data_IF_645621056594
#
_entry.id   IF_645621056594
#
_cell.length_a   1.000
_cell.length_b   1.000
_cell.length_c   1.000
_cell.angle_alpha   90.00
_cell.angle_beta   90.00
_cell.angle_gamma   90.00
#
_symmetry.space_group_name_H-M   'P 1'
#
loop_
_entity.id
_entity.type
_entity.pdbx_description
1 polymer ?
#
# COMPACT_ATOMS: atom_id res chain seq x y z
N UNK A 1 3.84 -6.41 66.05
CA UNK A 1 2.90 -5.76 65.28
C UNK A 1 3.42 -4.64 64.06
N UNK A 2 4.08 -5.15 63.03
CA UNK A 2 4.64 -4.63 62.11
C UNK A 2 4.52 -4.98 60.18
N UNK A 3 3.70 -5.62 60.26
CA UNK A 3 3.43 -5.93 59.13
C UNK A 3 2.21 -5.88 58.45
N UNK A 4 2.06 -4.62 58.51
CA UNK A 4 0.79 -4.05 57.63
C UNK A 4 0.51 -2.80 56.67
N UNK A 5 2.57 -2.35 56.89
CA UNK A 5 2.71 -1.28 56.19
C UNK A 5 3.54 -1.59 54.58
N UNK A 6 4.15 -2.75 54.40
CA UNK A 6 4.66 -3.08 53.06
C UNK A 6 3.74 -3.58 52.32
N UNK A 7 2.72 -4.40 52.28
CA UNK A 7 1.37 -5.05 51.42
C UNK A 7 0.46 -3.71 51.05
N UNK A 8 0.41 -2.36 51.97
CA UNK A 8 -0.64 -1.26 51.43
C UNK A 8 0.38 -0.83 50.43
N UNK A 9 1.60 -0.62 50.52
CA UNK A 9 2.67 0.21 49.56
C UNK A 9 2.79 -0.62 47.91
N UNK A 10 2.37 -1.93 48.03
CA UNK A 10 2.89 -2.66 46.64
C UNK A 10 1.15 -2.68 45.92
N UNK A 11 0.21 -2.49 46.80
CA UNK A 11 -1.34 -2.31 46.31
C UNK A 11 -1.26 -1.67 45.59
N UNK A 12 -1.00 0.04 46.11
CA UNK A 12 -0.93 1.12 45.69
C UNK A 12 -0.57 1.25 44.61
N UNK A 13 1.24 0.60 44.52
CA UNK A 13 1.53 1.04 42.75
C UNK A 13 1.18 0.08 41.78
N UNK A 14 0.40 -1.15 42.07
CA UNK A 14 0.09 -1.81 41.45
C UNK A 14 -1.41 -1.35 41.02
N UNK A 15 -2.42 -0.56 41.42
CA UNK A 15 -3.01 0.21 41.05
C UNK A 15 -2.89 1.47 40.23
N UNK A 16 -1.92 2.31 41.00
CA UNK A 16 -1.65 3.17 39.94
C UNK A 16 -0.88 2.60 38.54
N UNK A 17 -0.49 1.59 38.51
CA UNK A 17 0.26 0.82 37.18
C UNK A 17 -0.67 0.31 36.76
N UNK A 18 -1.69 0.01 36.77
CA UNK A 18 -3.24 -0.43 36.25
C UNK A 18 -4.23 0.54 35.66
N UNK A 19 -4.47 1.83 36.61
CA UNK A 19 -4.65 3.13 36.08
C UNK A 19 -4.40 3.72 35.14
N UNK A 20 -2.79 3.64 35.08
CA UNK A 20 -1.64 4.35 33.36
C UNK A 20 -1.98 3.40 32.71
N UNK A 21 -1.99 1.69 33.03
CA UNK A 21 -2.28 1.23 31.67
C UNK A 21 -3.63 1.30 31.52
N UNK A 22 -5.07 1.17 31.98
CA UNK A 22 -6.05 1.73 31.66
C UNK A 22 -6.63 3.00 31.31
N UNK A 23 -6.08 3.92 31.38
CA UNK A 23 -5.74 5.24 31.36
C UNK A 23 -5.39 5.66 29.78
N UNK A 24 -4.38 4.66 29.45
CA UNK A 24 -3.58 4.45 28.07
C UNK A 24 -4.49 3.95 27.48
N UNK A 25 -5.50 3.30 27.58
CA UNK A 25 -6.24 2.39 26.65
C UNK A 25 -7.10 3.06 26.36
N UNK A 26 -7.85 3.72 27.00
CA UNK A 26 -9.17 4.53 27.08
C UNK A 26 -8.92 6.33 26.06
N UNK A 27 -7.41 7.01 25.88
CA UNK A 27 -7.33 7.44 25.40
C UNK A 27 -7.28 7.65 23.90
N UNK A 28 -8.39 7.49 23.70
CA UNK A 28 -8.72 7.80 21.69
C UNK A 28 -7.84 8.94 21.62
N UNK A 29 -7.16 8.58 20.35
CA UNK A 29 -6.60 9.76 20.11
C UNK A 29 -7.19 10.97 19.38
N UNK A 30 -6.80 11.93 19.52
CA UNK A 30 -7.70 13.45 19.78
C UNK A 30 -7.68 13.55 18.34
N UNK A 31 -9.18 13.76 17.98
CA UNK A 31 -9.68 13.55 16.61
C UNK A 31 -9.00 15.01 16.00
N UNK A 32 -8.57 16.38 16.62
CA UNK A 32 -7.96 17.19 15.72
C UNK A 32 -6.80 16.38 15.57
N UNK A 33 -5.77 15.40 15.90
CA UNK A 33 -4.62 14.92 16.22
C UNK A 33 -4.68 14.02 14.46
N UNK A 34 -6.07 13.25 14.26
CA UNK A 34 -5.82 12.33 13.64
C UNK A 34 -6.44 12.93 12.41
N UNK A 35 -7.02 14.11 12.41
CA UNK A 35 -7.50 15.23 11.20
C UNK A 35 -6.01 15.68 10.74
N UNK A 36 -4.85 15.70 11.43
CA UNK A 36 -4.15 17.00 11.54
C UNK A 36 -3.41 15.62 10.48
N UNK A 37 -2.81 14.74 11.23
CA UNK A 37 -2.28 13.60 10.07
C UNK A 37 -2.82 13.27 8.95
N UNK A 38 -4.45 12.82 8.76
CA UNK A 38 -4.44 12.38 7.44
C UNK A 38 -4.56 13.50 6.26
N UNK A 39 -4.16 15.35 6.45
CA UNK A 39 -4.31 15.94 5.89
C UNK A 39 -2.57 16.19 5.32
N UNK A 40 -2.06 15.03 5.93
CA UNK A 40 -0.49 15.26 5.54
C UNK A 40 -0.03 14.16 4.89
N UNK A 41 -1.24 13.03 4.46
CA UNK A 41 -1.05 12.26 3.95
C UNK A 41 -1.32 12.54 1.95
N UNK A 42 -0.50 12.69 1.67
CA UNK A 42 -0.39 12.65 -0.33
C UNK A 42 -0.77 11.63 -0.96
N UNK A 43 -1.67 11.88 -1.71
CA UNK A 43 -1.83 11.27 -2.58
C UNK A 43 -1.46 10.43 -3.40
N UNK A 44 -0.54 11.18 -3.94
CA UNK A 44 0.70 11.36 -4.91
C UNK A 44 1.98 11.90 -4.51
N UNK A 45 2.91 11.42 -5.34
CA UNK A 45 4.18 11.50 -5.12
C UNK A 45 4.80 11.19 -3.61
N UNK A 46 4.48 10.37 -3.36
CA UNK A 46 4.45 9.57 -2.08
C UNK A 46 5.82 8.50 -2.36
N UNK A 47 6.21 8.89 -0.93
CA UNK A 47 7.88 8.35 -0.82
C UNK A 47 8.31 6.78 -1.50
N UNK A 48 7.51 5.93 -1.52
CA UNK A 48 7.21 4.73 -2.25
C UNK A 48 7.48 4.92 -3.82
N UNK A 49 6.72 5.81 -4.31
CA UNK A 49 6.51 6.15 -5.84
C UNK A 49 7.76 6.90 -6.39
N UNK A 50 8.48 8.01 -5.34
CA UNK A 50 9.64 8.69 -5.47
C UNK A 50 11.17 7.47 -5.41
N UNK A 51 10.76 6.56 -4.61
CA UNK A 51 12.00 5.76 -5.01
C UNK A 51 11.72 4.79 -5.83
N UNK A 52 10.65 4.10 -6.42
CA UNK A 52 11.03 3.08 -7.73
C UNK A 52 10.69 4.31 -8.59
N UNK A 53 10.69 5.50 -8.86
CA UNK A 53 10.93 6.46 -10.26
C UNK A 53 12.06 6.44 -10.41
N UNK A 54 12.62 7.00 -9.17
CA UNK A 54 14.37 7.42 -9.16
C UNK A 54 14.98 6.01 -9.58
N UNK A 55 15.01 4.91 -9.46
CA UNK A 55 15.48 3.84 -9.82
C UNK A 55 15.23 3.52 -11.40
N UNK A 56 14.07 3.78 -11.36
CA UNK A 56 13.84 3.41 -13.07
C UNK A 56 14.56 4.45 -13.97
N UNK A 57 14.41 5.78 -13.77
CA UNK A 57 15.66 6.71 -14.11
C UNK A 57 16.77 6.57 -14.15
N UNK A 58 17.48 6.17 -12.78
CA UNK A 58 18.98 6.03 -12.93
C UNK A 58 19.19 4.63 -14.03
N UNK A 59 18.17 3.60 -14.21
CA UNK A 59 18.32 2.42 -14.96
C UNK A 59 18.22 3.27 -16.44
N UNK A 60 17.73 4.19 -17.05
CA UNK A 60 17.71 4.72 -17.95
C UNK A 60 16.16 5.20 -18.78
N UNK A 61 15.11 4.26 -18.11
CA UNK A 61 13.95 4.34 -18.46
C UNK A 61 13.36 5.71 -18.19
N UNK A 62 12.33 5.74 -19.00
CA UNK A 62 11.78 7.25 -19.62
C UNK A 62 9.91 6.58 -19.34
N UNK A 63 9.26 7.48 -18.34
CA UNK A 63 8.01 6.63 -17.52
C UNK A 63 7.12 8.25 -17.86
N UNK A 64 5.54 8.20 -17.46
CA UNK A 64 4.87 9.13 -17.42
C UNK A 64 4.46 9.32 -16.11
N UNK A 65 4.19 9.72 -15.22
CA UNK A 65 3.64 9.76 -13.63
C UNK A 65 2.08 10.41 -13.52
N UNK A 66 1.49 9.40 -12.76
CA UNK A 66 -0.17 9.59 -12.46
C UNK A 66 -0.71 9.77 -13.45
N UNK A 67 -0.59 8.87 -14.52
CA UNK A 67 -1.41 8.79 -15.85
C UNK A 67 -2.64 9.33 -15.77
N UNK A 68 -3.46 10.81 -16.51
CA UNK A 68 -4.72 10.03 -16.06
C UNK A 68 -5.76 10.06 -17.20
N UNK A 69 -4.98 9.54 -18.58
CA UNK A 69 -5.15 8.57 -19.97
C UNK A 69 -6.22 7.13 -19.85
N UNK A 70 -4.92 6.95 -19.16
CA UNK A 70 -5.12 5.51 -18.63
C UNK A 70 -6.45 5.28 -17.21
N UNK A 71 -7.46 4.29 -17.46
CA UNK A 71 -7.93 3.83 -16.41
C UNK A 71 -7.23 3.68 -14.98
N UNK A 72 -7.71 4.15 -13.73
CA UNK A 72 -7.36 4.03 -12.75
C UNK A 72 -5.69 5.37 -12.36
N UNK A 73 -5.90 6.01 -13.31
CA UNK A 73 -4.38 6.83 -13.59
C UNK A 73 -3.23 6.35 -12.62
N UNK A 74 -2.64 5.41 -13.12
CA UNK A 74 -1.46 4.54 -13.05
C UNK A 74 -0.52 5.44 -12.29
N UNK A 75 0.33 5.04 -11.25
CA UNK A 75 1.23 6.01 -10.41
C UNK A 75 2.62 6.19 -11.56
N UNK A 76 2.65 5.12 -12.60
CA UNK A 76 4.26 4.95 -13.20
C UNK A 76 3.36 4.33 -14.63
N UNK A 77 4.34 4.61 -15.70
CA UNK A 77 3.23 4.09 -17.24
C UNK A 77 4.50 4.06 -17.84
N UNK A 78 5.23 3.18 -17.98
CA UNK A 78 6.08 3.07 -19.29
C UNK A 78 5.47 2.81 -21.05
N UNK A 79 5.23 3.74 -21.28
CA UNK A 79 4.25 3.99 -22.33
C UNK A 79 5.24 2.94 -23.68
N UNK A 80 6.34 3.48 -23.93
CA UNK A 80 6.98 2.52 -25.08
C UNK A 80 6.75 1.10 -24.98
N UNK A 81 6.83 0.39 -23.90
CA UNK A 81 6.62 -0.89 -23.59
C UNK A 81 4.89 -1.27 -23.45
N UNK A 82 4.18 -0.30 -23.00
CA UNK A 82 2.87 -0.56 -22.61
C UNK A 82 2.53 -1.13 -21.16
N UNK A 83 3.23 -0.41 -20.30
CA UNK A 83 3.50 -1.36 -18.63
C UNK A 83 2.74 -0.20 -17.39
N UNK A 84 2.22 -0.35 -17.26
CA UNK A 84 1.48 0.22 -15.98
C UNK A 84 1.18 -0.22 -14.70
N UNK A 85 2.01 0.81 -13.96
CA UNK A 85 2.57 0.30 -12.85
C UNK A 85 2.09 0.93 -11.20
N UNK A 86 1.45 0.35 -10.32
CA UNK A 86 0.77 0.68 -9.03
C UNK A 86 1.63 0.74 -8.07
N UNK A 87 1.72 1.71 -6.95
CA UNK A 87 2.32 1.59 -5.64
C UNK A 87 1.59 1.15 -5.12
N UNK A 88 0.84 0.02 -3.91
CA UNK A 88 -0.11 0.04 -3.49
C UNK A 88 0.28 0.10 -1.92
N UNK A 89 -0.54 0.58 -1.02
CA UNK A 89 -0.73 0.70 0.39
C UNK A 89 -1.01 -1.18 0.50
N UNK A 90 -0.32 -1.46 1.26
CA UNK A 90 -0.77 -2.81 2.15
C UNK A 90 -2.41 -3.00 2.99
N UNK A 91 -2.59 -1.58 3.66
CA UNK A 91 -3.70 -1.31 4.46
C UNK A 91 -4.75 -1.27 3.92
N UNK A 92 -4.81 -0.10 2.50
CA UNK A 92 -6.10 0.45 1.82
C UNK A 92 -6.00 -0.17 0.83
N UNK A 93 -4.95 -1.02 0.06
CA UNK A 93 -5.71 -2.12 -1.13
C UNK A 93 -5.54 -3.75 -0.91
N UNK A 94 -5.69 -4.01 0.79
CA UNK A 94 -6.32 -5.20 1.35
C UNK A 94 -4.99 -6.43 1.54
N UNK A 95 -3.47 -5.74 1.21
CA UNK A 95 -2.68 -6.80 1.37
C UNK A 95 -3.14 -8.04 3.13
N UNK A 96 -3.29 -9.55 1.94
CA UNK A 96 -3.50 -10.29 3.12
C UNK A 96 -4.59 -10.12 3.33
N UNK A 97 -5.95 -10.19 2.34
CA UNK A 97 -7.18 -9.61 3.04
C UNK A 97 -7.71 -10.68 4.06
N UNK A 98 -7.69 -11.89 4.04
CA UNK A 98 -8.35 -12.52 4.76
C UNK A 98 -8.06 -12.27 6.38
N UNK A 99 -6.45 -11.85 6.87
CA UNK A 99 -5.88 -11.51 7.99
C UNK A 99 -6.38 -9.98 8.35
N UNK A 100 -6.37 -9.43 7.40
CA UNK A 100 -6.49 -7.89 7.79
C UNK A 100 -7.79 -7.94 8.07
N UNK A 101 -9.31 -8.40 7.23
CA UNK A 101 -10.58 -8.39 7.87
C UNK A 101 -10.67 -8.68 8.87
N UNK A 102 -10.24 -10.05 9.84
CA UNK A 102 -10.45 -10.62 11.08
C UNK A 102 -9.44 -9.38 12.07
N UNK A 103 -8.54 -9.10 11.62
CA UNK A 103 -7.91 -7.66 13.13
C UNK A 103 -9.30 -6.58 12.39
N UNK A 104 -10.04 -6.09 11.64
CA UNK A 104 -10.57 -5.02 11.20
C UNK A 104 -12.01 -5.33 11.95
N UNK A 105 -12.26 -6.69 11.82
CA UNK A 105 -13.99 -7.17 12.94
C UNK A 105 -13.41 -6.53 14.65
N UNK A 106 -12.61 -7.12 15.10
CA UNK A 106 -11.54 -6.15 16.31
C UNK A 106 -11.38 -5.26 16.60
N UNK A 107 -11.43 -4.49 15.61
CA UNK A 107 -11.37 -2.79 15.12
C UNK A 107 -12.20 -1.33 15.77
N UNK A 108 -11.95 -0.27 15.37
CA UNK A 108 -12.66 0.62 15.35
C UNK A 108 -12.85 0.57 14.06
N UNK A 109 -14.87 0.48 14.18
CA UNK A 109 -15.65 1.02 12.77
C UNK A 109 -15.63 -0.28 11.86
N UNK A 110 -15.51 -1.58 12.26
CA UNK A 110 -15.33 -2.58 11.21
C UNK A 110 -16.12 -2.31 9.89
N UNK A 111 -17.11 -2.40 9.91
CA UNK A 111 -17.91 -1.98 8.76
C UNK A 111 -17.65 -1.52 8.01
N UNK A 112 -17.06 -0.27 8.18
CA UNK A 112 -17.02 1.12 7.36
C UNK A 112 -15.21 0.74 6.59
N UNK A 113 -14.40 0.33 7.63
CA UNK A 113 -12.90 -0.36 6.95
C UNK A 113 -13.38 -1.89 5.90
N UNK A 114 -13.88 -2.53 6.09
CA UNK A 114 -14.30 -3.67 4.98
C UNK A 114 -15.12 -3.62 4.37
N UNK A 115 -15.93 -2.48 4.29
CA UNK A 115 -16.58 -2.00 2.73
C UNK A 115 -15.72 -1.23 1.90
N UNK A 116 -15.26 0.12 2.52
CA UNK A 116 -13.92 0.69 2.04
C UNK A 116 -12.96 -0.22 1.41
N UNK A 117 -12.30 -1.13 1.84
CA UNK A 117 -11.23 -2.34 1.25
C UNK A 117 -11.66 -2.91 0.53
N UNK A 118 -13.06 -3.58 0.21
CA UNK A 118 -13.38 -4.29 -0.30
C UNK A 118 -13.99 -3.43 -1.46
N UNK A 119 -14.34 -2.26 -1.24
CA UNK A 119 -14.46 -1.42 -2.45
C UNK A 119 -13.47 -1.05 -2.97
N UNK A 120 -12.24 -0.91 -2.90
CA UNK A 120 -10.83 -0.81 -3.34
C UNK A 120 -11.06 -1.63 -4.21
N UNK A 121 -10.89 -2.86 -3.81
CA UNK A 121 -10.24 -4.16 -4.58
C UNK A 121 -10.90 -4.29 -5.69
N UNK A 122 -12.30 -4.18 -5.45
CA UNK A 122 -13.30 -4.03 -6.87
C UNK A 122 -12.88 -3.42 -7.82
N UNK A 123 -13.03 -2.07 -7.25
CA UNK A 123 -12.32 -1.36 -8.24
C UNK A 123 -10.54 -1.37 -9.40
N UNK A 124 -9.98 -1.97 -8.27
CA UNK A 124 -8.51 -2.22 -8.56
C UNK A 124 -8.98 -3.38 -9.74
N UNK A 125 -9.48 -4.31 -9.53
CA UNK A 125 -9.65 -5.95 -10.68
C UNK A 125 -10.43 -4.71 -11.81
N UNK A 126 -11.73 -3.92 -11.57
CA UNK A 126 -11.70 -3.93 -12.88
C UNK A 126 -11.23 -2.54 -13.73
N UNK A 127 -10.16 -1.76 -12.64
CA UNK A 127 -9.00 -1.25 -13.47
C UNK A 127 -8.26 -2.09 -14.30
N UNK A 128 -7.88 -3.01 -13.57
CA UNK A 128 -6.96 -3.87 -14.41
C UNK A 128 -7.34 -4.75 -15.85
N UNK A 129 -8.60 -5.12 -15.38
CA UNK A 129 -9.44 -5.67 -16.57
C UNK A 129 -9.63 -4.52 -17.68
N UNK A 130 -9.76 -3.08 -17.74
CA UNK A 130 -9.57 -2.07 -18.70
C UNK A 130 -8.26 -1.83 -19.01
N UNK A 131 -7.00 -2.09 -18.25
CA UNK A 131 -5.69 -1.66 -18.88
C UNK A 131 -5.26 -3.03 -19.37
N UNK A 132 -5.60 -4.22 -18.98
CA UNK A 132 -5.18 -5.54 -20.11
C UNK A 132 -6.34 -5.47 -21.35
N UNK A 133 -7.41 -5.14 -21.26
CA UNK A 133 -7.85 -5.13 -22.56
C UNK A 133 -7.55 -3.60 -23.59
N UNK A 134 -6.49 -2.79 -23.05
CA UNK A 134 -5.74 -1.76 -23.74
C UNK A 134 -4.47 -1.84 -24.50
N UNK A 135 -4.18 -3.43 -24.44
CA UNK A 135 -3.00 -4.00 -24.03
C UNK A 135 -1.79 -3.30 -23.29
N UNK A 136 -2.43 -3.24 -22.17
CA UNK A 136 -1.15 -3.03 -21.21
C UNK A 136 -1.07 -3.96 -20.03
N UNK A 137 0.30 -4.33 -19.71
CA UNK A 137 0.79 -5.05 -18.89
C UNK A 137 0.32 -4.36 -17.33
N UNK A 138 0.00 -4.87 -16.48
CA UNK A 138 -0.23 -4.27 -15.52
C UNK A 138 0.60 -4.53 -14.22
N UNK A 139 1.08 -4.17 -13.22
CA UNK A 139 2.17 -4.33 -12.56
C UNK A 139 1.46 -4.06 -10.86
N UNK A 140 1.46 -4.89 -10.26
CA UNK A 140 1.07 -3.84 -8.71
C UNK A 140 1.86 -4.29 -7.60
N UNK A 141 2.98 -3.10 -7.19
CA UNK A 141 3.78 -3.78 -6.14
C UNK A 141 3.66 -2.87 -4.45
N UNK A 142 2.94 -3.58 -3.71
CA UNK A 142 3.39 -3.24 -2.20
C UNK A 142 4.08 -2.04 -1.54
N UNK A 143 3.69 -1.08 -1.01
CA UNK A 143 4.75 -0.08 -0.39
C UNK A 143 5.93 -0.39 0.57
N UNK A 144 5.97 -1.96 1.31
CA UNK A 144 6.96 -2.60 1.85
C UNK A 144 8.21 -3.06 0.79
N UNK A 145 7.60 -3.47 -0.26
CA UNK A 145 8.50 -4.65 -1.19
C UNK A 145 9.28 -3.38 -1.80
N UNK A 146 8.76 -2.41 -2.60
CA UNK A 146 9.57 -1.22 -2.90
C UNK A 146 10.32 -0.39 -1.92
N UNK A 147 10.17 -0.50 -0.94
CA UNK A 147 10.90 0.08 0.28
C UNK A 147 12.09 -1.02 0.68
N UNK A 148 11.99 -2.27 0.66
CA UNK A 148 12.95 -3.01 1.11
C UNK A 148 13.76 -3.78 -0.09
N UNK A 149 12.89 -3.65 -1.11
CA UNK A 149 13.10 -4.81 -2.14
C UNK A 149 13.64 -4.37 -3.59
N UNK A 150 13.65 -2.58 -3.40
CA UNK A 150 13.15 -1.46 -5.25
C UNK A 150 14.08 -2.48 -6.01
N UNK A 151 15.18 -3.68 -5.53
CA UNK A 151 15.61 -3.91 -6.85
C UNK A 151 14.99 -5.25 -7.78
N UNK A 152 14.58 -6.09 -6.62
CA UNK A 152 13.75 -7.00 -6.90
C UNK A 152 12.56 -6.51 -7.52
N UNK A 153 11.97 -5.13 -7.72
CA UNK A 153 10.84 -4.65 -8.27
C UNK A 153 11.30 -4.21 -9.55
N UNK A 154 12.66 -3.80 -9.60
CA UNK A 154 12.91 -3.26 -10.97
C UNK A 154 13.14 -4.72 -12.06
N UNK A 155 13.89 -5.56 -11.24
CA UNK A 155 14.00 -6.92 -12.55
C UNK A 155 12.34 -7.43 -12.85
N UNK A 156 11.67 -7.03 -11.95
CA UNK A 156 9.82 -7.69 -12.40
C UNK A 156 9.98 -6.82 -13.66
N UNK A 157 10.13 -5.40 -13.60
CA UNK A 157 9.78 -4.65 -14.31
C UNK A 157 10.51 -5.22 -15.69
N UNK A 158 11.69 -5.14 -15.35
CA UNK A 158 12.72 -5.43 -16.87
C UNK A 158 12.27 -6.89 -17.67
N UNK A 159 11.97 -7.90 -16.87
CA UNK A 159 11.43 -9.12 -16.89
C UNK A 159 9.92 -8.85 -17.69
N UNK A 160 9.43 -7.87 -17.22
CA UNK A 160 7.77 -7.65 -18.37
C UNK A 160 7.88 -6.92 -19.23
N UNK A 161 8.98 -6.29 -19.39
CA UNK A 161 9.65 -5.08 -20.44
C UNK A 161 10.33 -6.67 -21.65
N UNK A 162 11.48 -7.57 -21.18
CA UNK A 162 11.45 -8.23 -22.23
C UNK A 162 10.02 -9.30 -22.97
N UNK A 163 9.36 -9.49 -22.04
CA UNK A 163 8.18 -10.27 -22.44
C UNK A 163 7.49 -9.87 -23.44
N UNK A 164 7.03 -8.29 -22.74
CA UNK A 164 6.45 -7.29 -23.89
C UNK A 164 7.18 -7.09 -25.79
N UNK A 165 8.44 -7.22 -25.07
CA UNK A 165 9.41 -7.04 -26.51
C UNK A 165 9.26 -8.69 -27.23
N UNK A 166 9.51 -9.54 -26.87
CA UNK A 166 9.56 -11.07 -27.21
C UNK A 166 8.45 -10.90 -28.24
N UNK A 167 6.97 -10.85 -27.82
CA UNK A 167 5.66 -10.96 -28.07
C UNK A 167 5.54 -10.20 -29.35
N UNK A 168 6.19 -8.52 -29.35
CA UNK A 168 6.16 -8.10 -30.53
C UNK A 168 6.99 -8.12 -31.39
N UNK A 169 8.05 -8.65 -31.26
CA UNK A 169 8.74 -9.83 -31.98
C UNK A 169 8.43 -10.73 -33.07
N UNK A 170 7.68 -11.48 -31.89
CA UNK A 170 7.18 -12.83 -32.79
C UNK A 170 5.85 -12.47 -33.45
N UNK A 171 5.13 -11.46 -33.21
CA UNK A 171 3.91 -11.32 -34.33
C UNK A 171 4.62 -10.39 -35.77
N UNK A 172 5.56 -9.59 -35.31
CA UNK A 172 6.41 -9.24 -37.22
C UNK A 172 6.89 -10.51 -38.28
N UNK A 173 7.19 -11.49 -37.06
CA UNK A 173 7.38 -12.94 -37.98
C UNK A 173 6.45 -13.60 -38.29
N UNK A 174 5.64 -13.21 -38.33
CA UNK A 174 3.79 -14.44 -38.30
C UNK A 174 3.12 -13.21 -39.50
N UNK A 175 3.78 -12.27 -39.86
CA UNK A 175 2.92 -11.45 -40.98
C UNK A 175 3.99 -11.19 -42.10
N UNK A 176 4.71 -11.69 -42.20
CA UNK A 176 5.99 -11.97 -43.73
C UNK A 176 5.55 -12.92 -44.35
#
# INVERSE_FOLDING_TARGET
MVWCIGTCIFLFKLLKYFIQKVVKITMSRDPEIISKNMRKIHSKDTSIELQLRKALWHKGYRYRKNYKVLPGSPDIVLTKYKIAIFCDSEFFHGKDWEILKLRLEKGKNPDYWIKKIEHNRSRDFETDKKLLFLGYTVIHFWGQDIKKHTDECLQAIEEAIWDTNFSNDTIKLSDE
#
